data_IF_802849365791
#
_entry.id   IF_802849365791
#
_cell.length_a   1.000
_cell.length_b   1.000
_cell.length_c   1.000
_cell.angle_alpha   90.00
_cell.angle_beta   90.00
_cell.angle_gamma   90.00
#
_symmetry.space_group_name_H-M   'P 1'
#
loop_
_entity.id
_entity.type
_entity.pdbx_description
1 polymer ?
#
# COMPACT_ATOMS: atom_id res chain seq x y z
N UNK A 1 39.88 -17.86 -3.02
CA UNK A 1 39.01 -17.23 -4.15
C UNK A 1 37.76 -18.00 -4.58
N UNK A 2 37.90 -19.47 -4.76
CA UNK A 2 36.98 -20.33 -5.32
C UNK A 2 35.77 -20.81 -4.01
N UNK A 3 36.15 -21.01 -3.08
CA UNK A 3 35.24 -21.33 -1.48
C UNK A 3 34.75 -19.80 -1.60
N UNK A 4 34.90 -18.75 -1.54
CA UNK A 4 34.39 -17.58 -0.90
C UNK A 4 33.05 -16.79 -2.04
N UNK A 5 33.16 -17.40 -3.21
CA UNK A 5 32.34 -17.59 -4.30
C UNK A 5 31.27 -18.62 -3.61
N UNK A 6 31.35 -19.51 -3.60
CA UNK A 6 30.81 -20.60 -3.28
C UNK A 6 29.28 -20.03 -1.97
N UNK A 7 30.21 -19.97 -0.98
CA UNK A 7 29.31 -19.04 -0.09
C UNK A 7 28.49 -18.03 0.01
N UNK A 8 28.71 -16.86 -1.42
CA UNK A 8 27.91 -16.08 -1.60
C UNK A 8 26.62 -16.46 -2.35
N UNK A 9 26.82 -17.20 -3.53
CA UNK A 9 25.79 -18.26 -4.13
C UNK A 9 25.10 -18.84 -3.29
N UNK A 10 25.26 -19.48 -1.93
CA UNK A 10 24.71 -20.25 -0.85
C UNK A 10 23.71 -19.07 -0.05
N UNK A 11 24.11 -18.17 0.46
CA UNK A 11 23.59 -17.37 0.73
C UNK A 11 22.31 -16.17 0.32
N UNK A 12 21.98 -16.46 -1.02
CA UNK A 12 21.27 -15.91 -1.98
C UNK A 12 19.94 -16.94 -1.83
N UNK A 13 20.28 -18.16 -1.10
CA UNK A 13 19.04 -18.98 -1.92
C UNK A 13 17.99 -19.42 -0.38
N UNK A 14 17.97 -18.26 0.45
CA UNK A 14 17.45 -18.45 1.52
C UNK A 14 16.04 -17.89 2.03
N UNK A 15 15.97 -17.00 0.96
CA UNK A 15 15.13 -15.72 0.88
C UNK A 15 13.49 -15.94 0.17
N UNK A 16 13.05 -17.00 -0.20
CA UNK A 16 11.79 -16.96 -1.17
C UNK A 16 11.09 -18.15 -0.13
N UNK A 17 10.20 -17.74 0.78
CA UNK A 17 8.86 -18.43 0.75
C UNK A 17 8.21 -17.03 1.31
N UNK A 18 6.54 -17.19 0.26
CA UNK A 18 5.30 -16.46 0.34
C UNK A 18 4.89 -17.05 -1.54
N UNK A 19 3.25 -17.50 -0.86
CA UNK A 19 2.22 -18.66 -1.69
C UNK A 19 1.20 -17.23 -2.66
N UNK A 20 1.10 -16.99 -3.89
CA UNK A 20 -0.38 -16.90 -4.24
C UNK A 20 -0.37 -16.81 -5.62
N UNK A 21 -0.89 -17.95 -6.60
CA UNK A 21 -1.53 -18.31 -7.70
C UNK A 21 -2.05 -17.10 -8.53
N UNK A 22 -1.02 -16.51 -9.72
CA UNK A 22 -1.28 -16.64 -11.39
C UNK A 22 0.23 -16.99 -12.09
N UNK A 23 -0.06 -17.98 -12.50
CA UNK A 23 1.60 -18.33 -13.51
C UNK A 23 2.93 -18.32 -12.57
N UNK A 24 3.47 -19.79 -12.76
CA UNK A 24 4.15 -19.65 -11.43
C UNK A 24 5.42 -18.73 -11.17
N UNK A 25 5.66 -18.17 -12.55
CA UNK A 25 7.00 -17.25 -12.31
C UNK A 25 6.49 -15.74 -11.99
N UNK A 26 5.37 -15.14 -12.18
CA UNK A 26 4.79 -14.27 -12.03
C UNK A 26 4.60 -14.11 -10.23
N UNK A 27 4.16 -15.36 -10.13
CA UNK A 27 4.07 -15.63 -8.03
C UNK A 27 5.70 -14.90 -7.65
N UNK A 28 6.73 -15.59 -8.28
CA UNK A 28 8.04 -15.86 -7.25
C UNK A 28 8.64 -14.70 -8.31
N UNK A 29 8.72 -13.66 -9.40
CA UNK A 29 9.18 -13.25 -9.85
C UNK A 29 8.59 -11.39 -9.36
N UNK A 30 6.96 -11.58 -9.11
CA UNK A 30 6.35 -10.04 -8.35
C UNK A 30 6.09 -9.25 -10.10
N UNK A 31 5.99 -7.95 -9.40
CA UNK A 31 5.07 -7.02 -10.47
C UNK A 31 6.73 -6.53 -11.26
N UNK A 32 6.51 -6.35 -12.60
CA UNK A 32 7.98 -5.21 -13.22
C UNK A 32 8.19 -5.81 -14.81
N UNK A 33 8.80 -5.20 -15.43
CA UNK A 33 9.62 -6.01 -16.57
C UNK A 33 9.48 -7.01 -17.02
N UNK A 34 10.34 -7.65 -15.89
CA UNK A 34 10.60 -9.17 -16.31
C UNK A 34 9.64 -9.78 -16.24
N UNK A 35 8.11 -9.67 -15.20
CA UNK A 35 7.42 -10.41 -14.91
C UNK A 35 6.27 -10.26 -16.34
N UNK A 36 6.13 -9.31 -16.94
CA UNK A 36 5.59 -8.78 -18.14
C UNK A 36 6.05 -9.81 -19.20
N UNK A 37 7.49 -9.56 -19.45
CA UNK A 37 8.53 -10.26 -20.58
C UNK A 37 8.34 -11.96 -20.50
N UNK A 38 8.23 -12.95 -18.91
CA UNK A 38 8.52 -13.81 -18.55
C UNK A 38 7.29 -14.89 -18.08
N UNK A 39 6.47 -13.95 -17.53
CA UNK A 39 5.39 -14.25 -17.03
C UNK A 39 4.45 -15.22 -17.26
N UNK A 40 4.61 -15.39 -18.95
CA UNK A 40 3.56 -16.61 -19.32
C UNK A 40 4.45 -18.04 -19.57
N UNK A 41 5.66 -18.00 -18.83
CA UNK A 41 6.87 -19.00 -19.15
C UNK A 41 6.96 -20.41 -18.26
N UNK A 42 6.98 -21.18 -17.84
CA UNK A 42 7.37 -21.70 -16.84
C UNK A 42 8.83 -22.12 -16.41
N UNK A 43 9.10 -22.21 -15.09
CA UNK A 43 10.31 -23.00 -14.68
C UNK A 43 11.27 -21.95 -14.31
N UNK A 44 12.41 -22.31 -13.19
CA UNK A 44 13.23 -21.69 -12.76
C UNK A 44 14.20 -20.96 -13.62
N UNK A 45 14.50 -21.06 -14.51
CA UNK A 45 15.38 -20.44 -15.18
C UNK A 45 14.72 -18.88 -15.84
N UNK A 46 13.39 -19.18 -16.18
CA UNK A 46 12.73 -17.94 -16.52
C UNK A 46 12.03 -16.83 -15.35
N UNK A 47 11.88 -17.99 -14.13
CA UNK A 47 12.00 -16.57 -12.94
C UNK A 47 13.01 -16.39 -12.32
N UNK A 48 14.41 -16.51 -12.80
CA UNK A 48 15.34 -16.11 -12.45
C UNK A 48 15.84 -14.70 -13.14
N UNK A 49 15.38 -15.48 -14.84
CA UNK A 49 15.59 -14.42 -15.85
C UNK A 49 14.84 -12.73 -15.19
N UNK A 50 13.37 -12.75 -14.93
CA UNK A 50 12.27 -12.50 -14.68
C UNK A 50 12.86 -11.43 -13.13
N UNK A 51 12.98 -12.14 -12.11
CA UNK A 51 13.58 -11.35 -11.07
C UNK A 51 15.09 -10.71 -11.36
N UNK A 52 15.80 -11.24 -12.01
CA UNK A 52 16.94 -10.46 -11.96
C UNK A 52 16.69 -9.03 -13.14
N UNK A 53 15.92 -9.18 -14.11
CA UNK A 53 15.17 -8.22 -15.20
C UNK A 53 13.69 -7.32 -14.51
N UNK A 54 13.92 -7.86 -13.21
CA UNK A 54 13.06 -6.51 -12.01
C UNK A 54 13.81 -5.63 -11.39
N UNK A 55 14.91 -6.57 -10.75
CA UNK A 55 15.86 -5.97 -9.84
C UNK A 55 16.41 -5.01 -11.16
N UNK A 56 16.88 -4.89 -12.16
CA UNK A 56 17.85 -4.40 -12.67
C UNK A 56 17.08 -2.80 -13.01
N UNK A 57 18.05 -1.94 -12.42
CA UNK A 57 17.83 -0.43 -12.38
C UNK A 57 16.81 0.16 -11.80
N UNK A 58 15.91 -1.07 -10.66
CA UNK A 58 15.31 -0.30 -9.75
C UNK A 58 13.48 -0.47 -10.47
N UNK A 59 13.51 -0.68 -11.05
CA UNK A 59 12.66 -0.85 -12.29
C UNK A 59 11.39 -1.48 -11.74
N UNK A 60 11.19 -2.28 -10.54
CA UNK A 60 10.03 -3.30 -9.93
C UNK A 60 9.70 -2.17 -9.14
N UNK A 61 11.13 -1.50 -8.15
CA UNK A 61 10.43 -0.17 -7.06
C UNK A 61 10.33 0.93 -7.95
N UNK A 62 10.22 1.57 -8.99
CA UNK A 62 9.80 2.54 -10.13
C UNK A 62 8.42 1.84 -10.14
N UNK A 63 8.16 0.66 -11.03
CA UNK A 63 6.56 0.13 -11.22
C UNK A 63 5.56 0.58 -9.88
N UNK A 64 6.10 -0.53 -8.67
CA UNK A 64 5.15 0.08 -7.55
C UNK A 64 4.84 1.11 -7.13
N UNK A 65 6.05 2.32 -7.30
CA UNK A 65 5.89 3.85 -7.00
C UNK A 65 5.07 4.75 -8.06
N UNK A 66 5.23 4.35 -9.15
CA UNK A 66 4.67 4.95 -10.32
C UNK A 66 3.10 4.08 -10.46
N UNK A 67 2.99 3.19 -10.42
CA UNK A 67 1.72 2.52 -10.39
C UNK A 67 1.80 1.94 -12.35
N UNK A 68 2.96 1.04 -12.17
CA UNK A 68 3.40 1.19 -13.86
C UNK A 68 4.06 -0.26 -14.14
N UNK A 69 4.09 -1.00 -15.09
CA UNK A 69 5.09 -2.33 -15.42
C UNK A 69 4.51 -3.38 -15.18
N UNK A 70 2.77 -3.42 -15.25
CA UNK A 70 2.13 -4.09 -14.12
C UNK A 70 1.88 -4.65 -12.85
N UNK A 71 2.66 -3.22 -12.37
CA UNK A 71 2.65 -3.39 -10.78
C UNK A 71 1.39 -2.31 -10.33
N UNK A 72 0.31 -2.76 -9.56
CA UNK A 72 -0.44 -2.07 -8.87
C UNK A 72 0.44 -0.98 -8.28
N UNK A 73 -0.26 0.69 -8.45
CA UNK A 73 -0.23 1.42 -7.57
C UNK A 73 -0.26 1.17 -6.14
N UNK A 74 0.59 1.74 -5.25
CA UNK A 74 0.47 1.46 -3.66
C UNK A 74 -0.69 1.93 -3.42
N UNK A 75 -1.63 0.74 -3.00
CA UNK A 75 -2.77 0.77 -2.47
C UNK A 75 -2.87 1.62 -1.03
N UNK A 76 -3.45 3.23 -1.28
CA UNK A 76 -3.24 3.88 0.29
C UNK A 76 -4.45 5.03 0.20
N UNK A 77 -4.84 5.25 1.34
CA UNK A 77 -5.35 6.66 1.30
C UNK A 77 -4.65 8.24 0.99
N UNK A 78 -3.52 7.54 1.49
CA UNK A 78 -1.93 8.60 1.48
C UNK A 78 -1.88 8.83 0.00
N UNK A 79 -2.12 8.06 -0.93
CA UNK A 79 -1.84 8.53 -2.37
C UNK A 79 -2.98 9.03 -3.24
N UNK A 80 -4.23 9.39 -2.41
CA UNK A 80 -5.74 9.86 -3.06
C UNK A 80 -5.58 11.41 -2.56
N UNK A 81 -4.80 11.80 -3.60
CA UNK A 81 -4.77 13.20 -3.93
C UNK A 81 -6.01 14.22 -3.20
N UNK A 82 -7.44 13.49 -4.00
CA UNK A 82 -8.82 14.53 -3.70
C UNK A 82 -8.66 13.88 -2.65
N UNK A 83 -8.66 13.05 -1.29
CA UNK A 83 -8.49 13.21 -0.39
C UNK A 83 -7.81 13.71 1.06
N UNK A 84 -6.33 13.78 0.39
CA UNK A 84 -5.36 14.39 0.92
C UNK A 84 -5.84 16.03 1.08
N UNK A 85 -6.36 16.83 -0.07
CA UNK A 85 -6.89 18.09 -0.02
C UNK A 85 -7.92 18.66 0.49
N UNK A 86 -9.09 16.79 0.45
CA UNK A 86 -10.14 17.22 1.10
C UNK A 86 -9.76 17.57 2.95
N UNK A 87 -9.04 16.89 3.42
CA UNK A 87 -8.87 16.19 4.81
C UNK A 87 -7.92 17.82 5.08
N UNK A 88 -7.02 18.30 4.24
CA UNK A 88 -6.19 19.50 4.10
C UNK A 88 -7.27 20.54 4.37
N UNK A 89 -7.86 21.01 3.98
CA UNK A 89 -9.07 22.13 3.57
C UNK A 89 -9.89 22.00 4.77
N UNK A 90 -9.92 20.87 5.47
CA UNK A 90 -11.30 20.75 6.63
C UNK A 90 -11.22 20.07 7.95
N UNK A 91 -9.73 20.18 7.90
CA UNK A 91 -9.06 19.82 9.48
C UNK A 91 -9.54 19.78 10.47
N UNK A 92 -10.43 21.48 10.90
CA UNK A 92 -10.83 21.76 12.14
C UNK A 92 -12.38 20.94 12.69
N UNK A 93 -13.21 21.11 10.70
CA UNK A 93 -14.54 20.29 11.19
C UNK A 93 -14.57 19.22 10.77
N UNK A 94 -14.05 18.79 9.82
CA UNK A 94 -13.79 17.07 10.46
C UNK A 94 -13.21 16.37 11.36
N UNK A 95 -12.27 17.01 12.21
CA UNK A 95 -11.98 16.87 14.02
C UNK A 95 -12.97 17.00 14.44
N UNK A 96 -13.95 17.91 14.50
CA UNK A 96 -15.38 18.37 15.36
C UNK A 96 -16.84 16.77 15.03
N UNK A 97 -16.64 16.59 13.94
CA UNK A 97 -17.37 15.98 13.40
C UNK A 97 -17.06 13.63 13.71
N UNK A 98 -15.46 13.81 13.53
CA UNK A 98 -14.99 12.62 13.98
C UNK A 98 -15.14 12.86 15.39
N UNK A 99 -15.07 13.40 15.81
CA UNK A 99 -15.05 13.29 17.63
C UNK A 99 -16.71 13.64 17.99
N UNK A 100 -17.65 13.82 17.29
CA UNK A 100 -18.91 13.23 17.32
C UNK A 100 -19.40 12.21 17.32
N UNK A 101 -18.80 11.50 16.37
CA UNK A 101 -19.02 10.46 15.58
C UNK A 101 -20.15 10.18 14.28
N UNK A 102 -20.46 11.87 13.59
CA UNK A 102 -21.47 11.83 12.90
C UNK A 102 -21.32 13.25 12.59
N UNK A 103 -21.47 13.68 11.37
CA UNK A 103 -21.78 14.94 10.32
C UNK A 103 -21.04 15.03 9.17
N UNK A 104 -21.48 16.08 8.73
CA UNK A 104 -21.28 16.50 7.00
C UNK A 104 -19.84 16.03 6.30
N UNK A 105 -19.03 17.07 6.91
CA UNK A 105 -17.50 16.36 6.64
C UNK A 105 -16.87 15.21 6.87
N UNK A 106 -17.34 14.16 7.99
CA UNK A 106 -17.16 12.78 8.13
C UNK A 106 -17.79 12.10 7.03
N UNK A 107 -19.32 12.22 6.77
CA UNK A 107 -19.91 11.60 5.66
C UNK A 107 -18.91 11.67 4.42
N UNK A 108 -18.61 12.79 4.41
CA UNK A 108 -17.96 13.18 2.45
C UNK A 108 -16.97 12.49 2.62
N UNK A 109 -16.05 12.38 3.47
CA UNK A 109 -14.86 11.33 4.28
C UNK A 109 -14.95 10.42 3.45
N UNK A 110 -16.26 9.77 4.30
CA UNK A 110 -16.73 8.49 3.94
C UNK A 110 -16.80 8.05 2.33
N UNK A 111 -17.77 8.98 1.59
CA UNK A 111 -17.97 9.04 0.32
C UNK A 111 -16.53 9.36 -0.40
N UNK A 112 -15.62 9.82 -0.48
CA UNK A 112 -14.28 10.26 -1.01
C UNK A 112 -13.91 8.64 -0.82
N UNK A 113 -13.63 8.05 0.21
CA UNK A 113 -13.59 7.22 0.39
C UNK A 113 -13.39 5.53 0.04
N UNK A 114 -15.16 5.81 -0.60
CA UNK A 114 -16.17 4.68 -0.88
C UNK A 114 -16.40 3.70 -0.18
N UNK A 115 -16.48 4.22 1.63
CA UNK A 115 -17.39 3.27 2.29
C UNK A 115 -18.23 2.92 1.95
N UNK A 116 -18.89 1.45 1.86
CA UNK A 116 -19.98 1.46 1.48
C UNK A 116 -21.23 1.60 2.78
N UNK A 117 -22.56 2.01 2.39
CA UNK A 117 -23.81 2.90 3.62
C UNK A 117 -23.65 1.64 4.59
N UNK A 118 -23.78 0.30 4.42
CA UNK A 118 -23.81 -0.86 5.38
C UNK A 118 -22.87 -0.75 6.33
N UNK A 119 -21.37 -0.07 6.19
CA UNK A 119 -20.07 0.09 7.05
C UNK A 119 -19.89 1.68 7.52
N UNK A 120 -20.42 2.49 6.76
CA UNK A 120 -20.46 3.97 7.39
C UNK A 120 -20.31 4.21 9.00
N UNK A 121 -21.37 2.85 9.46
CA UNK A 121 -21.22 3.19 10.57
C UNK A 121 -20.57 3.14 11.56
N UNK A 122 -20.03 1.76 11.68
CA UNK A 122 -18.31 1.34 11.65
C UNK A 122 -17.93 1.79 11.68
N UNK A 123 -17.29 2.57 10.66
CA UNK A 123 -16.31 3.28 10.02
C UNK A 123 -16.53 4.12 10.83
N UNK A 124 -18.13 4.85 11.05
CA UNK A 124 -17.37 6.46 11.81
C UNK A 124 -17.19 5.99 13.43
N UNK A 125 -17.74 5.05 14.38
CA UNK A 125 -17.79 4.87 14.91
C UNK A 125 -16.19 4.26 15.54
N UNK A 126 -15.60 3.94 14.46
CA UNK A 126 -14.17 3.16 14.53
C UNK A 126 -13.05 4.75 14.45
N UNK A 127 -12.97 5.85 13.74
CA UNK A 127 -12.88 6.82 14.20
C UNK A 127 -13.11 7.79 15.32
N UNK A 128 -14.50 7.37 15.36
CA UNK A 128 -14.44 8.22 16.90
C UNK A 128 -13.65 7.61 18.19
N UNK A 129 -13.55 6.52 18.27
CA UNK A 129 -12.97 5.66 19.75
C UNK A 129 -11.37 5.95 19.10
N UNK A 130 -11.40 6.39 17.61
CA UNK A 130 -9.50 6.74 17.66
C UNK A 130 -8.75 7.73 17.57
N UNK A 131 -9.97 9.10 18.14
CA UNK A 131 -9.94 10.37 18.09
C UNK A 131 -8.34 10.59 18.19
N UNK A 132 -7.92 10.15 19.29
CA UNK A 132 -7.20 10.50 19.84
C UNK A 132 -5.53 10.15 19.24
N UNK A 133 -6.10 8.75 18.04
CA UNK A 133 -4.40 8.79 17.11
C UNK A 133 -4.57 9.09 16.08
N UNK A 134 -5.41 9.71 15.44
CA UNK A 134 -5.99 10.52 14.60
C UNK A 134 -5.32 11.47 14.81
N UNK A 135 -6.04 12.72 15.71
CA UNK A 135 -5.38 13.45 15.90
C UNK A 135 -4.89 13.70 17.28
N UNK A 136 -3.25 13.97 16.86
CA UNK A 136 -1.93 13.40 18.19
C UNK A 136 -2.00 14.88 19.12
N UNK A 137 -1.75 15.68 18.31
CA UNK A 137 -1.71 17.04 19.07
C UNK A 137 -2.38 18.16 18.18
N UNK A 138 -2.16 19.28 18.59
CA UNK A 138 -2.71 20.56 17.95
C UNK A 138 -2.14 20.98 16.85
N UNK A 139 -0.61 20.71 16.74
CA UNK A 139 0.28 20.54 15.50
C UNK A 139 0.71 19.51 14.39
N UNK A 140 -0.61 18.30 14.54
CA UNK A 140 -0.98 17.70 13.81
C UNK A 140 -1.07 18.06 12.72
N UNK A 141 -0.24 17.49 11.53
CA UNK A 141 -0.29 17.57 9.51
C UNK A 141 -1.62 17.18 9.17
N UNK A 142 -2.25 17.54 8.28
CA UNK A 142 -3.12 16.66 7.23
C UNK A 142 -2.86 15.46 6.50
N UNK A 143 -1.62 15.56 6.46
CA UNK A 143 -0.61 14.71 5.92
C UNK A 143 -0.66 13.46 6.90
N UNK A 144 -0.40 14.08 8.05
CA UNK A 144 -0.11 12.40 9.39
C UNK A 144 -1.46 12.40 9.54
N UNK A 145 -2.98 13.14 9.52
CA UNK A 145 -4.00 13.01 9.83
C UNK A 145 -4.29 11.80 9.12
N UNK A 146 -4.32 12.03 7.50
CA UNK A 146 -4.64 11.00 6.96
C UNK A 146 -3.91 9.70 7.11
N UNK A 147 -2.64 9.44 7.31
CA UNK A 147 -1.78 8.31 7.76
C UNK A 147 -2.16 8.14 8.61
N UNK A 148 -2.67 8.21 9.81
CA UNK A 148 -3.42 8.04 11.38
C UNK A 148 -4.98 7.45 10.60
N UNK A 149 -5.54 7.86 10.27
CA UNK A 149 -6.71 7.21 9.40
C UNK A 149 -6.52 5.95 9.21
N UNK A 150 -5.66 5.55 8.08
CA UNK A 150 -5.12 4.53 7.58
C UNK A 150 -4.97 3.61 8.39
N UNK A 151 -3.65 3.71 9.36
CA UNK A 151 -3.28 3.00 10.43
C UNK A 151 -4.73 2.58 11.33
N UNK A 152 -5.34 3.57 11.66
CA UNK A 152 -6.65 3.41 12.76
C UNK A 152 -7.18 2.61 12.08
N UNK A 153 -8.08 2.60 10.38
CA UNK A 153 -8.75 1.44 9.84
C UNK A 153 -7.72 0.36 9.41
N UNK A 154 -6.30 0.06 9.42
CA UNK A 154 -5.88 -1.32 9.28
C UNK A 154 -5.52 -2.13 10.31
N UNK A 155 -5.99 -1.82 11.27
CA UNK A 155 -5.37 -2.39 12.41
C UNK A 155 -6.63 -3.02 12.90
N UNK A 156 -7.94 -3.55 12.06
CA UNK A 156 -9.11 -4.52 12.37
C UNK A 156 -8.92 -5.60 12.09
#
# INVERSE_FOLDING_TARGET
MKKSVSLLVLFMLVAAISIAEAGVVRNNAGCGVGSMIFGDKDGLLFEILATTTNGICGNQTFGMTSGTLGCAPMKGIVSNEKINLYVADNMDNLAKDIAKGNGEYLETLALLMNVPESEKQQFFTKLQSNFNKIYTSNDVTSTEVVKNIEAVLQNS
#
